data_IF_552416234899
#
_entry.id   IF_552416234899
#
_cell.length_a   1.000
_cell.length_b   1.000
_cell.length_c   1.000
_cell.angle_alpha   90.00
_cell.angle_beta   90.00
_cell.angle_gamma   90.00
#
_symmetry.space_group_name_H-M   'P 1'
#
loop_
_entity.id
_entity.type
_entity.pdbx_description
1 polymer ?
#
# COMPACT_ATOMS: atom_id res chain seq x y z
N UNK A 1 -20.67 -11.93 -10.82
CA UNK A 1 -21.39 -11.58 -9.73
C UNK A 1 -20.30 -10.79 -8.76
N UNK A 2 -19.71 -9.52 -8.66
CA UNK A 2 -18.82 -8.84 -8.05
C UNK A 2 -18.84 -9.48 -6.63
N UNK A 3 -18.09 -9.93 -5.52
CA UNK A 3 -17.62 -10.44 -4.62
C UNK A 3 -17.60 -9.43 -3.61
N UNK A 4 -18.58 -8.49 -3.27
CA UNK A 4 -18.53 -7.98 -2.50
C UNK A 4 -18.96 -8.13 -0.81
N UNK A 5 -17.90 -8.40 -0.16
CA UNK A 5 -17.97 -8.52 0.83
C UNK A 5 -19.02 -8.17 1.81
N UNK A 6 -20.10 -8.83 2.96
CA UNK A 6 -21.10 -8.02 3.59
C UNK A 6 -20.57 -7.27 4.85
N UNK A 7 -19.44 -7.31 4.90
CA UNK A 7 -18.41 -6.48 5.93
C UNK A 7 -17.27 -6.16 5.69
N UNK A 8 -16.85 -4.33 5.36
CA UNK A 8 -15.85 -4.37 5.33
C UNK A 8 -14.44 -4.81 5.54
N UNK A 9 -14.65 -4.92 7.36
CA UNK A 9 -13.56 -5.56 7.67
C UNK A 9 -13.08 -7.03 7.00
N UNK A 10 -14.13 -7.76 5.49
CA UNK A 10 -13.16 -8.75 5.64
C UNK A 10 -11.97 -8.48 4.79
N UNK A 11 -11.79 -7.46 4.41
CA UNK A 11 -10.59 -6.73 3.17
C UNK A 11 -9.43 -7.11 3.97
N UNK A 12 -9.49 -6.44 5.27
CA UNK A 12 -8.11 -6.87 6.30
C UNK A 12 -7.73 -8.68 6.01
N UNK A 13 -8.22 -9.46 6.18
CA UNK A 13 -8.23 -10.80 6.06
C UNK A 13 -7.67 -11.63 4.93
N UNK A 14 -6.65 -12.64 4.70
CA UNK A 14 -6.22 -13.49 3.34
C UNK A 14 -6.86 -13.97 3.09
N UNK A 15 -7.71 -14.54 4.21
CA UNK A 15 -8.91 -15.83 3.63
C UNK A 15 -9.80 -14.82 2.77
N UNK A 16 -10.34 -13.70 2.84
CA UNK A 16 -11.61 -13.46 2.15
C UNK A 16 -10.56 -13.10 0.83
N UNK A 17 -9.11 -12.40 0.55
CA UNK A 17 -8.83 -12.50 -0.89
C UNK A 17 -8.40 -13.68 -1.53
N UNK A 18 -8.32 -14.60 -0.51
CA UNK A 18 -7.46 -16.61 -1.39
C UNK A 18 -9.05 -16.81 -1.92
N UNK A 19 -9.93 -16.02 -1.38
CA UNK A 19 -11.73 -16.61 -2.12
C UNK A 19 -11.59 -15.93 -3.16
N UNK A 20 -11.53 -14.96 -3.36
CA UNK A 20 -11.74 -13.95 -4.24
C UNK A 20 -11.06 -13.96 -5.26
N UNK A 21 -9.59 -14.75 -5.40
CA UNK A 21 -8.63 -14.94 -6.27
C UNK A 21 -8.98 -15.86 -6.60
N UNK A 22 -9.51 -17.20 -6.15
CA UNK A 22 -9.51 -18.37 -6.39
C UNK A 22 -11.11 -18.02 -7.62
N UNK A 23 -11.84 -17.40 -6.89
CA UNK A 23 -13.25 -17.42 -7.86
C UNK A 23 -13.39 -16.65 -8.67
N UNK A 24 -11.56 -16.00 -9.37
CA UNK A 24 -11.78 -14.76 -10.32
C UNK A 24 -10.50 -15.39 -11.15
N UNK A 25 -9.92 -16.84 -11.31
CA UNK A 25 -9.22 -17.57 -11.95
C UNK A 25 -9.96 -17.37 -13.22
N UNK A 26 -9.15 -17.11 -14.39
CA UNK A 26 -9.28 -17.27 -15.73
C UNK A 26 -10.26 -16.07 -15.95
N UNK A 27 -10.55 -15.38 -15.12
CA UNK A 27 -11.04 -13.47 -15.53
C UNK A 27 -10.36 -12.94 -15.61
N UNK A 28 -11.03 -11.56 -16.07
CA UNK A 28 -10.02 -10.01 -16.37
C UNK A 28 -9.90 -9.89 -14.99
N UNK A 29 -8.34 -9.24 -15.24
CA UNK A 29 -7.47 -8.69 -14.46
C UNK A 29 -8.63 -7.80 -13.32
N UNK A 30 -8.23 -6.73 -12.07
CA UNK A 30 -9.15 -5.91 -11.64
C UNK A 30 -8.02 -4.50 -10.86
N UNK A 31 -8.47 -3.68 -11.65
CA UNK A 31 -7.45 -2.73 -10.72
C UNK A 31 -8.47 -1.71 -9.88
N UNK A 32 -8.31 -1.97 -8.91
CA UNK A 32 -8.40 -0.69 -7.81
C UNK A 32 -8.38 0.32 -7.97
N UNK A 33 -8.89 0.82 -7.74
CA UNK A 33 -8.97 2.63 -7.76
C UNK A 33 -8.99 3.04 -9.21
N UNK A 34 -7.50 2.95 -10.02
CA UNK A 34 -7.01 3.54 -11.23
C UNK A 34 -6.17 2.50 -11.80
N UNK A 35 -6.34 3.07 -12.83
CA UNK A 35 -5.34 2.18 -14.29
C UNK A 35 -3.97 3.08 -13.90
N UNK A 36 -3.26 1.90 -14.82
CA UNK A 36 -1.74 2.59 -15.14
C UNK A 36 -1.96 3.76 -16.05
N UNK A 37 -3.10 3.46 -17.15
CA UNK A 37 -3.35 4.53 -18.37
C UNK A 37 -4.03 5.93 -17.09
N UNK A 38 -4.34 5.60 -16.31
CA UNK A 38 -4.97 6.35 -15.50
C UNK A 38 -3.78 7.69 -15.01
N UNK A 39 -2.65 6.89 -14.35
CA UNK A 39 -1.62 7.48 -13.31
C UNK A 39 -0.50 7.77 -14.22
N UNK A 40 -0.27 7.38 -15.64
CA UNK A 40 0.87 7.20 -16.27
C UNK A 40 1.86 8.24 -16.37
N UNK A 41 1.29 9.56 -16.78
CA UNK A 41 1.71 10.78 -16.86
C UNK A 41 2.22 11.46 -15.26
N UNK A 42 1.44 10.65 -14.07
CA UNK A 42 2.21 11.22 -12.84
C UNK A 42 3.23 10.31 -12.47
N UNK A 43 3.04 9.32 -12.80
CA UNK A 43 4.62 8.29 -12.82
C UNK A 43 5.60 8.64 -13.51
N UNK A 44 5.39 8.99 -14.93
CA UNK A 44 6.19 9.15 -15.94
C UNK A 44 7.26 11.00 -14.87
N UNK A 45 6.27 11.54 -14.00
CA UNK A 45 6.59 12.44 -13.62
C UNK A 45 7.90 12.36 -12.20
N UNK A 46 7.49 11.71 -11.42
CA UNK A 46 7.61 11.07 -10.30
C UNK A 46 9.09 10.05 -10.52
N UNK A 47 8.88 9.16 -11.55
CA UNK A 47 10.00 7.81 -11.41
C UNK A 47 10.29 8.03 -12.77
N UNK A 48 10.87 9.11 -13.73
CA UNK A 48 11.37 9.07 -14.98
C UNK A 48 12.23 8.55 -15.23
N UNK A 49 13.09 7.54 -14.23
CA UNK A 49 14.49 6.62 -14.99
C UNK A 49 13.42 5.58 -15.30
N UNK A 50 13.53 5.04 -15.72
CA UNK A 50 12.58 3.35 -16.07
C UNK A 50 13.88 2.06 -15.42
N UNK A 51 15.20 2.65 -15.45
CA UNK A 51 15.57 1.29 -14.67
C UNK A 51 15.74 1.13 -13.57
N UNK A 52 15.29 2.13 -12.72
CA UNK A 52 14.82 1.79 -11.15
C UNK A 52 14.37 0.77 -10.50
N UNK A 53 14.54 0.26 -9.75
CA UNK A 53 14.20 -1.10 -8.80
C UNK A 53 12.83 -0.47 -8.06
N UNK A 54 11.51 -1.03 -8.35
CA UNK A 54 9.99 -1.10 -8.14
C UNK A 54 9.57 -2.23 -6.98
N UNK A 55 9.36 -1.89 -5.97
CA UNK A 55 8.35 -2.88 -5.17
C UNK A 55 6.99 -2.56 -5.68
N UNK A 56 6.09 -3.64 -5.78
CA UNK A 56 4.53 -3.77 -5.81
C UNK A 56 4.01 -4.10 -4.15
N UNK A 57 3.73 -3.49 -3.85
CA UNK A 57 2.91 -3.45 -2.22
C UNK A 57 1.70 -4.57 -2.75
N UNK A 58 1.35 -5.43 -2.24
CA UNK A 58 -0.15 -5.52 -2.11
C UNK A 58 -0.71 -5.81 -3.66
N UNK A 59 0.08 -6.26 -4.36
CA UNK A 59 -0.12 -6.09 -6.26
C UNK A 59 -1.42 -6.58 -6.24
N UNK A 60 -2.38 -7.70 -5.60
CA UNK A 60 -3.56 -8.40 -6.25
C UNK A 60 -3.47 -8.71 -7.80
N UNK A 61 -4.22 -8.96 -8.43
CA UNK A 61 -4.83 -9.23 -9.70
C UNK A 61 -4.33 -7.99 -10.59
N UNK A 62 -4.10 -7.15 -10.52
CA UNK A 62 -3.70 -5.51 -11.04
C UNK A 62 -3.23 -5.96 -12.28
N UNK A 63 -3.67 -5.09 -13.52
CA UNK A 63 -2.43 -4.81 -14.77
C UNK A 63 -1.29 -4.35 -14.39
N UNK A 64 -1.29 -2.90 -13.24
CA UNK A 64 -0.59 -1.87 -12.88
C UNK A 64 0.97 -2.12 -13.49
N UNK A 65 1.67 -3.06 -13.21
CA UNK A 65 2.68 -3.89 -12.72
C UNK A 65 2.96 -4.11 -14.51
N UNK A 66 2.19 -4.80 -14.57
CA UNK A 66 2.82 -5.48 -16.29
C UNK A 66 2.43 -4.11 -17.72
N UNK A 67 1.76 -3.30 -16.96
CA UNK A 67 1.70 -2.02 -17.88
C UNK A 67 2.40 -1.31 -17.88
N UNK A 68 3.41 -1.01 -16.83
CA UNK A 68 4.61 -0.26 -16.32
C UNK A 68 5.54 -1.29 -16.90
N UNK A 69 5.63 -2.94 -17.21
CA UNK A 69 6.86 -3.12 -17.10
C UNK A 69 7.21 -3.17 -18.72
N UNK A 70 5.82 -3.44 -19.43
CA UNK A 70 5.69 -3.06 -21.15
C UNK A 70 6.23 -1.30 -21.61
N UNK A 71 6.31 -0.60 -20.37
CA UNK A 71 6.07 0.84 -21.00
C UNK A 71 7.46 1.32 -20.50
N UNK A 72 8.71 0.20 -20.39
CA UNK A 72 9.96 0.19 -19.94
C UNK A 72 10.60 0.29 -18.41
N UNK A 73 9.85 -0.41 -17.46
CA UNK A 73 10.25 -0.59 -15.94
C UNK A 73 10.48 -1.56 -15.71
N UNK A 74 11.28 -2.39 -16.12
CA UNK A 74 12.20 -3.78 -16.61
C UNK A 74 12.13 -4.57 -15.09
N UNK A 75 12.27 -3.67 -14.10
CA UNK A 75 13.26 -4.05 -12.77
C UNK A 75 11.94 -3.42 -11.38
N UNK A 76 10.66 -4.82 -11.44
CA UNK A 76 9.39 -4.59 -10.84
C UNK A 76 9.58 -5.76 -10.03
N UNK A 77 9.47 -5.91 -8.73
CA UNK A 77 9.03 -7.11 -7.76
C UNK A 77 7.70 -6.94 -7.74
N UNK A 78 6.87 -7.79 -7.41
CA UNK A 78 5.60 -8.05 -7.20
C UNK A 78 5.41 -8.78 -5.93
N UNK A 79 4.59 -8.50 -4.81
CA UNK A 79 4.48 -8.67 -3.69
C UNK A 79 2.95 -8.71 -3.12
N UNK A 80 2.33 -9.87 -2.58
CA UNK A 80 1.17 -10.21 -1.85
C UNK A 80 1.18 -11.22 -0.98
N UNK A 81 0.32 -11.17 0.35
CA UNK A 81 0.33 -11.99 1.19
C UNK A 81 -1.10 -13.13 0.56
N UNK A 82 -1.74 -13.16 -0.09
CA UNK A 82 -2.46 -14.16 -0.96
C UNK A 82 -0.94 -14.83 -2.22
N UNK A 83 -0.94 -16.59 -1.48
CA UNK A 83 -0.73 -17.30 -2.22
C UNK A 83 -1.17 -17.39 -4.08
N UNK A 84 -2.80 -17.19 -3.34
CA UNK A 84 -3.39 -17.88 -4.79
C UNK A 84 -3.28 -16.69 -5.46
N UNK A 85 -3.02 -15.53 -5.72
CA UNK A 85 -2.55 -14.39 -6.17
C UNK A 85 -1.51 -14.31 -7.27
N UNK A 86 -0.62 -14.55 -6.43
CA UNK A 86 0.94 -14.80 -6.51
C UNK A 86 0.98 -16.30 -7.53
N UNK A 87 0.49 -17.22 -7.65
CA UNK A 87 0.25 -18.33 -8.62
C UNK A 87 0.02 -17.87 -9.69
N UNK A 88 -1.21 -17.33 -9.86
CA UNK A 88 -2.05 -16.92 -10.82
C UNK A 88 -1.21 -15.59 -12.20
N UNK A 89 -0.81 -14.88 -11.11
CA UNK A 89 0.39 -13.73 -11.42
C UNK A 89 1.76 -14.39 -12.52
N UNK A 90 2.11 -15.25 -11.64
CA UNK A 90 3.62 -15.49 -12.09
C UNK A 90 3.00 -16.33 -13.65
N UNK A 91 1.57 -17.21 -13.07
CA UNK A 91 1.29 -18.16 -14.62
C UNK A 91 0.49 -16.96 -16.19
N UNK A 92 0.63 -15.98 -15.56
CA UNK A 92 -0.09 -15.04 -16.20
C UNK A 92 1.15 -14.40 -16.90
N UNK A 93 1.78 -13.67 -16.19
CA UNK A 93 3.25 -13.22 -16.45
C UNK A 93 4.75 -13.73 -16.17
N UNK A 94 5.30 -14.62 -16.25
CA UNK A 94 6.43 -15.38 -15.62
C UNK A 94 7.13 -14.77 -16.04
N UNK A 95 7.92 -14.03 -16.83
CA UNK A 95 8.87 -13.04 -16.99
C UNK A 95 8.84 -11.80 -16.38
N UNK A 96 8.28 -11.62 -15.21
CA UNK A 96 8.24 -10.85 -13.83
C UNK A 96 8.31 -11.37 -12.61
N UNK A 97 9.07 -10.82 -11.46
CA UNK A 97 8.79 -11.28 -10.34
C UNK A 97 7.79 -11.12 -9.30
N UNK A 98 7.34 -12.55 -8.59
CA UNK A 98 6.31 -12.45 -7.99
C UNK A 98 6.19 -13.43 -6.94
N UNK A 99 6.12 -12.45 -5.60
CA UNK A 99 6.84 -13.81 -4.49
C UNK A 99 5.38 -13.26 -3.42
N UNK A 100 5.22 -14.04 -2.46
CA UNK A 100 4.37 -14.22 -1.55
C UNK A 100 4.95 -13.68 0.10
N UNK A 101 4.46 -12.50 0.33
CA UNK A 101 4.98 -11.86 1.45
C UNK A 101 4.18 -10.83 1.99
N UNK A 102 4.26 -11.07 3.30
CA UNK A 102 3.32 -10.14 4.21
C UNK A 102 4.06 -8.64 4.05
N UNK A 103 3.32 -7.50 3.72
CA UNK A 103 3.32 -5.71 3.65
C UNK A 103 4.34 -5.55 5.13
N UNK A 104 4.32 -5.93 6.18
CA UNK A 104 4.10 -5.76 7.19
C UNK A 104 5.60 -6.51 7.66
N UNK A 105 6.05 -7.48 6.62
CA UNK A 105 7.11 -8.19 7.25
C UNK A 105 8.33 -8.32 5.94
N UNK A 106 8.85 -7.47 5.44
CA UNK A 106 9.23 -7.77 4.11
C UNK A 106 10.69 -8.29 4.28
N UNK A 107 10.87 -9.58 3.64
CA UNK A 107 11.65 -10.48 3.47
C UNK A 107 13.20 -9.76 2.50
N UNK A 108 13.66 -8.73 2.42
CA UNK A 108 14.38 -8.07 1.64
C UNK A 108 15.53 -7.37 2.67
N UNK A 109 16.83 -6.74 1.79
CA UNK A 109 17.71 -6.07 2.96
C UNK A 109 17.13 -4.69 2.43
N UNK A 110 17.66 -4.08 3.60
CA UNK A 110 17.45 -2.73 3.77
C UNK A 110 18.66 -1.73 2.84
N UNK A 111 17.79 -0.54 1.79
CA UNK A 111 18.18 0.29 0.69
C UNK A 111 17.98 -0.87 -0.76
N UNK A 112 17.01 -1.89 -0.56
CA UNK A 112 17.51 -2.75 -1.92
C UNK A 112 16.38 -1.98 -3.40
N UNK A 113 15.29 -0.97 -2.97
CA UNK A 113 14.50 -0.45 -3.64
C UNK A 113 14.37 1.29 -3.97
N UNK A 114 14.63 1.38 -4.93
CA UNK A 114 14.48 2.87 -5.36
C UNK A 114 12.74 3.81 -4.82
N UNK A 115 11.76 2.45 -5.43
CA UNK A 115 10.34 2.98 -5.38
C UNK A 115 9.63 2.03 -4.84
N UNK A 116 8.82 2.38 -3.81
CA UNK A 116 7.82 1.21 -3.46
C UNK A 116 6.56 2.03 -3.89
N UNK A 117 5.44 0.87 -4.31
CA UNK A 117 4.24 1.59 -4.92
C UNK A 117 3.06 0.60 -3.89
N UNK A 118 1.88 1.43 -3.27
CA UNK A 118 0.98 1.16 -3.09
C UNK A 118 -0.13 1.39 -3.55
N UNK A 119 -1.23 0.29 -4.03
CA UNK A 119 -2.18 1.18 -4.75
C UNK A 119 -3.22 0.18 -4.07
N UNK A 120 -3.69 0.47 -2.86
CA UNK A 120 -4.86 0.16 -1.88
C UNK A 120 -5.02 -0.77 -0.97
N UNK A 121 -3.51 -1.35 -0.56
CA UNK A 121 -3.39 -2.21 0.21
C UNK A 121 -3.62 -1.25 1.57
N UNK A 122 -2.76 -0.48 1.91
CA UNK A 122 -3.02 0.27 3.34
C UNK A 122 -4.89 0.62 3.47
N UNK A 123 -5.51 0.44 2.52
CA UNK A 123 -6.66 0.87 2.49
C UNK A 123 -7.51 -0.42 3.06
N UNK A 124 -7.08 -1.81 2.69
CA UNK A 124 -7.60 -2.93 3.54
C UNK A 124 -7.67 -3.18 4.41
N UNK A 125 -6.25 -2.63 5.11
CA UNK A 125 -5.78 -2.49 6.38
C UNK A 125 -7.14 -1.67 7.27
N UNK A 126 -7.55 -0.63 6.43
CA UNK A 126 -8.22 0.55 7.48
C UNK A 126 -9.66 0.11 7.53
N UNK A 127 -9.56 -0.72 6.67
CA UNK A 127 -11.50 -1.29 6.60
C UNK A 127 -11.51 -1.57 7.73
N UNK A 128 -10.94 -2.04 8.58
CA UNK A 128 -11.66 -2.70 9.77
C UNK A 128 -12.07 -1.14 10.87
N UNK A 129 -11.69 -0.18 10.48
CA UNK A 129 -11.28 1.03 11.34
C UNK A 129 -12.66 1.34 11.37
N UNK A 130 -14.01 1.19 13.04
CA UNK A 130 -14.94 1.15 13.04
C UNK A 130 -15.05 3.14 13.09
N UNK A 131 -14.00 3.29 13.93
CA UNK A 131 -14.19 4.93 14.35
C UNK A 131 -12.64 5.14 13.05
N UNK A 132 -13.03 6.25 12.24
CA UNK A 132 -11.93 6.26 11.38
C UNK A 132 -11.21 7.39 11.66
N UNK A 133 -11.71 8.43 12.81
CA UNK A 133 -10.69 9.29 13.44
C UNK A 133 -10.04 8.61 14.84
N UNK A 134 -10.21 7.53 15.28
CA UNK A 134 -9.69 7.01 15.92
C UNK A 134 -9.60 5.21 15.58
N UNK A 135 -8.44 4.85 15.12
CA UNK A 135 -8.46 3.73 14.64
C UNK A 135 -7.98 3.09 16.27
N UNK A 136 -8.28 1.23 15.78
CA UNK A 136 -7.52 0.50 16.94
C UNK A 136 -6.58 0.85 17.27
N UNK A 137 -6.16 0.21 18.11
CA UNK A 137 -4.50 0.04 18.26
C UNK A 137 -3.81 -0.37 17.34
N UNK A 138 -4.30 -1.66 16.80
CA UNK A 138 -4.21 -2.84 16.27
C UNK A 138 -4.13 -2.46 14.60
N UNK A 139 -4.73 -1.55 14.22
CA UNK A 139 -5.25 -0.95 12.90
C UNK A 139 -3.48 -0.28 12.88
N UNK A 140 -3.62 0.52 14.16
CA UNK A 140 -2.41 1.72 13.79
C UNK A 140 -1.32 0.91 13.84
N UNK A 141 -1.16 -0.38 14.65
CA UNK A 141 0.16 -0.83 14.30
C UNK A 141 0.45 -1.74 13.34
N UNK A 142 -0.49 -2.37 12.69
CA UNK A 142 -0.30 -2.65 11.09
C UNK A 142 -0.16 -1.50 9.97
N UNK A 143 -0.29 -0.62 10.04
CA UNK A 143 0.00 0.72 9.24
C UNK A 143 1.24 1.02 9.48
N UNK A 144 1.62 1.55 10.39
CA UNK A 144 2.99 1.76 11.09
C UNK A 144 4.18 0.09 10.55
N UNK A 145 3.70 -0.67 10.49
CA UNK A 145 4.59 -1.36 10.27
C UNK A 145 4.88 -1.25 8.83
N UNK A 146 3.77 -1.52 7.68
CA UNK A 146 4.20 -1.31 6.33
C UNK A 146 4.91 0.05 6.26
N UNK A 147 4.49 0.96 7.19
CA UNK A 147 5.72 2.34 6.70
C UNK A 147 6.87 1.64 7.42
N UNK A 148 6.97 1.82 8.41
CA UNK A 148 8.27 1.40 8.67
C UNK A 148 9.28 0.26 8.24
N UNK A 149 8.75 -0.92 7.46
CA UNK A 149 9.33 -2.02 6.01
C UNK A 149 9.84 -0.73 4.75
N UNK A 150 9.13 -0.15 4.55
CA UNK A 150 8.92 0.79 3.25
C UNK A 150 10.29 1.96 3.65
N UNK A 151 10.27 2.65 5.08
CA UNK A 151 11.27 3.32 4.92
C UNK A 151 12.40 2.39 4.94
N UNK A 152 12.51 1.22 5.69
CA UNK A 152 13.53 0.42 6.06
C UNK A 152 14.40 -0.11 4.35
N UNK A 153 13.60 -0.80 3.50
CA UNK A 153 13.65 -0.66 2.12
C UNK A 153 14.25 0.04 1.01
N UNK A 154 13.80 1.36 1.62
CA UNK A 154 13.84 2.81 0.75
C UNK A 154 15.44 3.51 1.75
N UNK A 155 15.66 3.29 2.62
CA UNK A 155 16.32 4.26 3.85
C UNK A 155 17.08 3.49 4.68
N UNK A 156 18.66 3.91 4.55
CA UNK A 156 19.29 3.13 5.64
C UNK A 156 18.96 3.46 7.02
N UNK A 157 18.86 3.01 8.23
CA UNK A 157 18.41 3.32 9.29
C UNK A 157 19.32 4.24 9.94
N UNK A 158 20.51 4.51 9.50
CA UNK A 158 22.03 5.63 9.34
C UNK A 158 21.85 6.74 8.68
N UNK A 159 20.55 7.25 7.83
CA UNK A 159 20.49 8.58 7.68
C UNK A 159 20.03 9.22 8.73
N UNK A 160 20.46 9.22 10.33
CA UNK A 160 20.48 10.56 10.91
C UNK A 160 21.47 11.39 10.15
N UNK A 161 20.64 11.67 8.72
CA UNK A 161 21.62 13.09 8.20
C UNK A 161 20.36 13.77 9.22
N UNK A 162 21.23 15.01 10.12
CA UNK A 162 20.99 15.96 10.45
C UNK A 162 20.08 16.88 9.17
N UNK A 163 18.57 16.84 9.65
CA UNK A 163 17.95 17.46 8.97
C UNK A 163 17.57 18.87 10.23
N UNK A 164 18.44 20.17 9.13
CA UNK A 164 18.19 20.98 10.18
C UNK A 164 16.60 21.85 10.08
N UNK A 165 16.02 20.92 9.40
CA UNK A 165 14.70 21.23 8.66
C UNK A 165 13.33 20.40 8.68
N UNK A 166 13.37 19.35 10.12
CA UNK A 166 11.95 19.02 10.48
C UNK A 166 12.05 19.49 11.67
N UNK A 167 11.80 20.96 12.44
CA UNK A 167 11.45 21.70 14.06
C UNK A 167 10.24 22.15 12.93
N UNK A 168 9.32 21.78 12.64
CA UNK A 168 7.69 22.91 12.53
C UNK A 168 7.10 21.72 11.67
N UNK A 169 6.04 21.21 12.18
CA UNK A 169 4.81 21.18 13.29
C UNK A 169 5.35 21.19 14.39
N UNK A 170 5.54 22.13 15.37
CA UNK A 170 4.84 22.35 16.78
C UNK A 170 3.33 22.99 16.07
N UNK A 171 2.50 22.11 16.73
CA UNK A 171 0.93 22.04 16.36
C UNK A 171 1.02 23.76 16.99
N UNK A 172 0.21 24.63 16.36
CA UNK A 172 -0.81 25.99 16.83
C UNK A 172 -0.96 25.14 18.24
N UNK A 173 -0.07 25.77 18.62
CA UNK A 173 -1.04 26.22 20.58
C UNK A 173 -1.98 27.21 19.96
N UNK A 174 -2.96 27.01 19.02
CA UNK A 174 -4.45 27.61 19.48
C UNK A 174 -5.32 27.20 18.60
N UNK A 175 -5.76 26.54 19.78
CA UNK A 175 -7.27 25.97 20.51
C UNK A 175 -6.97 25.78 21.78
N UNK A 176 -6.86 27.02 22.36
CA UNK A 176 -6.96 26.89 23.61
C UNK A 176 -8.09 27.98 23.81
N UNK A 177 -9.60 28.27 24.34
CA UNK A 177 -10.56 29.14 24.11
C UNK A 177 -11.78 28.82 23.02
N UNK A 178 -12.01 27.59 22.89
CA UNK A 178 -13.37 27.60 22.67
C UNK A 178 -14.01 26.49 23.18
N UNK A 179 -14.03 26.28 24.77
CA UNK A 179 -15.38 25.51 25.86
C UNK A 179 -15.52 26.03 26.78
N UNK A 180 -16.10 27.16 26.53
CA UNK A 180 -17.39 28.05 27.42
C UNK A 180 -18.58 28.60 26.44
N UNK A 181 -19.09 27.75 26.26
CA UNK A 181 -20.31 27.87 25.59
C UNK A 181 -21.69 26.58 25.99
N UNK A 182 -22.57 26.41 26.91
CA UNK A 182 -23.36 25.65 27.14
C UNK A 182 -22.65 25.02 28.88
N UNK A 183 -23.14 26.26 30.04
CA UNK A 183 -23.31 25.34 31.18
C UNK A 183 -23.42 26.77 31.91
N UNK A 184 -24.83 27.50 32.64
CA UNK A 184 -24.87 28.53 33.54
C UNK A 184 -25.48 29.34 33.20
N UNK A 185 -27.25 29.57 33.67
CA UNK A 185 -28.02 30.66 34.02
C UNK A 185 -27.48 31.93 34.66
N UNK A 186 -28.40 33.07 34.65
CA UNK A 186 -29.33 32.60 35.74
C UNK A 186 -31.17 32.53 35.30
#
# INVERSE_FOLDING_TARGET
MDVIPKHNKSYEGKDYWDERYQSEEGRQPFDWFKSYKDIKEILEVYIPRKNVRILMLGCGNSTLSEDMYQDGYQNIVNIDFSPVVIQHMRSAYPHMEWLEMDIRDLKFEAETFDILIDKGTMDAMLTGASDVWNPSPEIVENCEAEVSEALRLRFAARRKVGLPYLRAAALPKEISHSSRLFLGGP
#
